data_IF_686939721661
#
_entry.id   IF_686939721661
#
_cell.length_a   1.000
_cell.length_b   1.000
_cell.length_c   1.000
_cell.angle_alpha   90.00
_cell.angle_beta   90.00
_cell.angle_gamma   90.00
#
_symmetry.space_group_name_H-M   'P 1'
#
loop_
_entity.id
_entity.type
_entity.pdbx_description
1 polymer ?
#
# COMPACT_ATOMS: atom_id res chain seq x y z
N UNK A 1 38.59 -15.71 5.09
CA UNK A 1 38.04 -14.88 4.38
C UNK A 1 37.08 -15.15 4.24
N UNK A 2 35.94 -15.70 4.94
CA UNK A 2 34.53 -15.85 4.03
C UNK A 2 34.08 -14.94 2.95
N UNK A 3 33.65 -15.57 2.06
CA UNK A 3 33.17 -15.03 0.47
C UNK A 3 32.09 -14.13 0.97
N UNK A 4 31.45 -12.99 0.75
CA UNK A 4 30.84 -12.00 1.18
C UNK A 4 29.29 -12.61 0.81
N UNK A 5 28.71 -13.31 1.67
CA UNK A 5 27.03 -13.95 1.83
C UNK A 5 26.18 -13.17 1.04
N UNK A 6 26.16 -13.55 -0.61
CA UNK A 6 25.54 -13.05 -1.55
C UNK A 6 23.94 -12.57 -0.56
N UNK A 7 23.61 -11.56 -1.20
CA UNK A 7 21.81 -11.52 -0.78
C UNK A 7 21.32 -12.32 -2.01
N UNK A 8 19.99 -12.63 -1.33
CA UNK A 8 19.25 -13.72 -1.96
C UNK A 8 17.82 -13.43 -1.86
N UNK A 9 16.72 -12.85 -2.06
CA UNK A 9 15.44 -12.56 -1.15
C UNK A 9 15.20 -13.88 -1.21
N UNK A 10 14.19 -13.65 0.14
CA UNK A 10 13.32 -14.97 0.79
C UNK A 10 11.60 -14.54 0.57
N UNK A 11 11.96 -13.33 0.80
CA UNK A 11 10.73 -12.20 0.48
C UNK A 11 10.87 -11.45 0.01
N UNK A 12 9.65 -11.23 -1.53
CA UNK A 12 9.51 -10.01 -2.02
C UNK A 12 8.52 -8.96 -1.88
N UNK A 13 8.48 -7.80 -1.22
CA UNK A 13 7.48 -6.73 -0.72
C UNK A 13 7.56 -5.87 -1.79
N UNK A 14 6.63 -5.89 -2.03
CA UNK A 14 5.41 -5.41 -3.62
C UNK A 14 4.72 -4.40 -3.18
N UNK A 15 5.20 -2.82 -3.48
CA UNK A 15 3.87 -1.95 -3.37
C UNK A 15 3.24 -2.32 -5.13
N UNK A 16 1.72 -1.94 -5.11
CA UNK A 16 1.30 -1.96 -5.86
C UNK A 16 0.55 -0.44 -7.07
N UNK A 17 0.74 0.38 -6.77
CA UNK A 17 0.67 1.50 -7.35
C UNK A 17 1.56 2.14 -7.75
N UNK A 18 1.77 2.26 -9.40
CA UNK A 18 3.43 2.43 -9.81
C UNK A 18 4.62 2.04 -9.07
N UNK A 19 4.46 0.52 -9.04
CA UNK A 19 5.02 -0.44 -9.19
C UNK A 19 4.79 -1.95 -9.51
N UNK A 20 3.66 -2.61 -9.63
CA UNK A 20 3.49 -3.30 -10.25
C UNK A 20 2.50 -3.10 -11.28
N UNK A 21 1.45 -2.08 -10.93
CA UNK A 21 0.38 -1.37 -11.72
C UNK A 21 0.73 -0.33 -12.68
N UNK A 22 0.60 -0.46 -13.51
CA UNK A 22 0.14 0.89 -14.27
C UNK A 22 -0.71 1.13 -15.06
N UNK A 23 -0.82 2.33 -15.43
CA UNK A 23 -1.85 2.70 -16.01
C UNK A 23 -2.10 2.72 -17.39
N UNK A 24 -2.85 2.01 -18.64
CA UNK A 24 -2.97 2.05 -19.83
C UNK A 24 -4.35 2.68 -20.47
N UNK A 25 -4.12 3.87 -21.07
CA UNK A 25 -5.43 4.52 -21.65
C UNK A 25 -6.12 3.14 -22.47
N UNK A 26 -7.39 2.81 -22.56
CA UNK A 26 -7.84 2.28 -23.38
C UNK A 26 -9.32 3.09 -23.59
N UNK A 27 -10.21 2.83 -24.21
CA UNK A 27 -11.16 3.44 -25.26
C UNK A 27 -12.36 4.73 -23.72
N UNK A 28 -11.74 5.13 -23.66
CA UNK A 28 -12.55 6.21 -22.88
C UNK A 28 -12.28 5.85 -21.30
N UNK A 29 -11.37 4.54 -21.00
CA UNK A 29 -11.09 4.33 -19.10
C UNK A 29 -9.96 4.07 -19.35
N UNK A 30 -8.97 4.56 -18.22
CA UNK A 30 -8.01 3.88 -17.54
C UNK A 30 -8.03 2.21 -16.86
N UNK A 31 -7.28 1.53 -17.46
CA UNK A 31 -7.34 0.03 -17.24
C UNK A 31 -5.71 -0.11 -16.34
N UNK A 32 -6.00 -0.69 -15.14
CA UNK A 32 -4.40 -0.82 -14.26
C UNK A 32 -4.53 -2.29 -15.03
N UNK A 33 -3.26 -2.49 -15.00
CA UNK A 33 -2.53 -3.74 -15.65
C UNK A 33 -1.27 -4.01 -14.77
N UNK A 34 -1.34 -5.65 -14.60
CA UNK A 34 0.36 -6.04 -14.42
C UNK A 34 0.98 -7.08 -15.95
N UNK A 35 1.78 -5.79 -15.96
CA UNK A 35 2.73 -6.07 -17.36
C UNK A 35 3.07 -7.66 -17.11
N UNK A 36 2.99 -8.45 -18.51
CA UNK A 36 3.55 -10.07 -18.48
C UNK A 36 5.30 -10.12 -17.91
N UNK A 37 5.93 -9.29 -18.18
CA UNK A 37 7.23 -9.58 -17.48
C UNK A 37 7.32 -9.30 -16.56
N UNK A 38 6.30 -8.08 -15.71
CA UNK A 38 6.09 -8.45 -13.95
C UNK A 38 5.80 -10.05 -13.73
N UNK A 39 4.62 -10.43 -14.41
CA UNK A 39 4.42 -11.72 -14.17
C UNK A 39 5.18 -12.77 -13.90
N UNK A 40 5.59 -12.97 -15.18
CA UNK A 40 7.00 -13.60 -15.31
C UNK A 40 7.94 -13.98 -14.31
N UNK A 41 8.51 -12.49 -13.62
CA UNK A 41 9.40 -12.50 -12.81
C UNK A 41 9.05 -12.82 -11.42
N UNK A 42 7.68 -12.67 -11.28
CA UNK A 42 7.07 -13.25 -10.11
C UNK A 42 7.02 -14.50 -10.13
N UNK A 43 6.64 -15.34 -11.04
CA UNK A 43 6.87 -16.52 -11.74
C UNK A 43 8.06 -17.31 -10.94
N UNK A 44 9.07 -16.76 -11.65
CA UNK A 44 10.97 -17.19 -11.49
C UNK A 44 11.17 -17.21 -9.83
N UNK A 45 10.46 -15.98 -9.24
CA UNK A 45 10.86 -15.69 -7.80
C UNK A 45 10.25 -16.88 -6.91
N UNK A 46 8.25 -17.33 -7.56
CA UNK A 46 7.92 -18.42 -6.64
C UNK A 46 8.27 -19.76 -6.94
N UNK A 47 8.64 -20.07 -8.15
CA UNK A 47 8.80 -20.98 -8.18
C UNK A 47 10.32 -21.69 -8.14
N UNK A 48 12.00 -20.44 -7.67
CA UNK A 48 12.64 -20.50 -6.61
C UNK A 48 12.45 -20.53 -5.21
N UNK A 49 11.37 -20.77 -4.60
CA UNK A 49 10.73 -20.61 -3.35
C UNK A 49 10.95 -19.39 -2.44
N UNK A 50 10.77 -18.03 -3.16
CA UNK A 50 10.55 -16.90 -2.60
C UNK A 50 9.46 -16.93 -2.66
N UNK A 51 8.81 -16.01 -1.68
CA UNK A 51 7.72 -15.81 -0.65
C UNK A 51 7.22 -13.90 -1.64
N UNK A 52 6.01 -13.90 -1.92
CA UNK A 52 5.63 -12.57 -2.86
C UNK A 52 4.38 -12.14 -1.53
N UNK A 53 4.86 -10.95 -0.91
CA UNK A 53 3.72 -10.15 -0.13
C UNK A 53 3.55 -8.96 -0.81
N UNK A 54 2.33 -8.47 -1.40
CA UNK A 54 1.87 -7.11 -1.21
C UNK A 54 1.57 -6.29 -0.31
N UNK A 55 1.66 -4.90 0.14
CA UNK A 55 1.59 -3.85 0.81
C UNK A 55 1.62 -2.65 0.18
N UNK A 56 0.53 -2.20 0.11
CA UNK A 56 0.03 -0.85 0.04
C UNK A 56 -1.03 -0.31 0.86
N UNK A 57 -1.37 0.77 0.42
CA UNK A 57 -2.05 1.77 0.88
C UNK A 57 -3.69 1.36 0.69
N UNK A 58 -3.95 0.72 -0.68
CA UNK A 58 -5.24 0.33 -0.74
C UNK A 58 -6.24 -0.52 1.04
N UNK A 59 -7.15 -0.68 0.36
CA UNK A 59 -8.16 -1.97 1.60
C UNK A 59 -7.80 -3.26 1.05
N UNK A 60 -8.08 -3.84 2.10
CA UNK A 60 -7.80 -5.16 1.80
C UNK A 60 -8.70 -6.35 0.97
N UNK A 61 -10.19 -4.85 0.51
CA UNK A 61 -10.92 -5.59 -0.76
C UNK A 61 -10.58 -5.54 -2.29
N UNK A 62 -10.22 -4.26 -1.93
CA UNK A 62 -8.80 -3.87 -3.49
C UNK A 62 -7.45 -4.70 -3.42
N UNK A 63 -6.59 -4.73 -2.92
CA UNK A 63 -6.26 -5.96 -2.78
C UNK A 63 -6.16 -7.17 -3.20
N UNK A 64 -7.12 -7.93 -2.53
CA UNK A 64 -7.99 -9.23 -2.84
C UNK A 64 -8.10 -9.09 -4.47
N UNK A 65 -8.59 -8.04 -5.31
CA UNK A 65 -8.68 -8.18 -6.48
C UNK A 65 -7.39 -8.08 -7.61
N UNK A 66 -5.97 -7.56 -6.79
CA UNK A 66 -4.80 -7.73 -7.66
C UNK A 66 -3.96 -9.03 -7.29
N UNK A 67 -3.90 -9.60 -5.88
CA UNK A 67 -4.07 -10.56 -5.42
C UNK A 67 -4.31 -11.98 -6.83
N UNK A 68 -5.78 -11.71 -6.90
CA UNK A 68 -6.84 -12.42 -7.51
C UNK A 68 -6.01 -12.17 -9.44
N UNK A 69 -5.95 -11.09 -9.82
CA UNK A 69 -5.08 -11.09 -11.07
C UNK A 69 -4.04 -11.35 -10.90
N UNK A 70 -2.79 -11.48 -9.88
CA UNK A 70 -1.59 -12.22 -10.21
C UNK A 70 -1.72 -13.93 -9.39
N UNK A 71 -3.31 -14.36 -9.52
CA UNK A 71 -2.76 -15.66 -9.50
C UNK A 71 -2.31 -15.95 -8.15
N UNK A 72 -2.66 -14.87 -7.11
CA UNK A 72 -1.84 -15.54 -5.67
C UNK A 72 -2.59 -16.01 -4.50
N UNK A 73 -2.11 -17.12 -3.92
CA UNK A 73 -1.04 -18.25 -4.11
C UNK A 73 -1.47 -18.84 -5.75
N UNK A 74 -0.03 -19.30 -6.11
CA UNK A 74 -0.35 -20.27 -6.57
C UNK A 74 -1.29 -21.36 -6.92
N UNK A 75 -1.14 -21.98 -5.52
CA UNK A 75 -2.13 -23.48 -5.24
C UNK A 75 -2.76 -23.18 -3.90
N UNK A 76 -3.91 -22.14 -5.01
CA UNK A 76 -5.10 -22.15 -3.71
C UNK A 76 -6.04 -23.42 -3.09
N UNK A 77 -5.77 -24.62 -4.36
CA UNK A 77 -5.96 -25.91 -3.71
C UNK A 77 -5.70 -26.67 -2.82
N UNK A 78 -4.31 -26.40 -2.57
CA UNK A 78 -3.60 -26.68 -1.14
C UNK A 78 -3.81 -26.05 -0.22
N UNK A 79 -4.86 -25.22 -0.17
CA UNK A 79 -5.05 -24.55 1.53
C UNK A 79 -3.94 -23.34 1.79
N UNK A 80 -2.86 -23.27 0.70
CA UNK A 80 -1.88 -21.78 0.61
C UNK A 80 -3.00 -20.90 0.86
N UNK A 81 -2.50 -19.89 1.46
CA UNK A 81 -2.73 -18.30 1.11
C UNK A 81 -1.62 -17.57 1.02
N UNK A 82 -2.20 -16.18 0.31
CA UNK A 82 -1.19 -15.37 0.18
C UNK A 82 -1.68 -14.23 1.01
N UNK A 83 -0.13 -13.82 1.93
CA UNK A 83 -0.14 -12.55 3.12
C UNK A 83 0.09 -11.61 2.38
N UNK A 84 -0.98 -10.49 3.04
CA UNK A 84 -0.62 -8.92 2.36
C UNK A 84 -0.89 -8.08 3.55
N UNK A 85 -0.35 -6.74 3.46
CA UNK A 85 -0.22 -5.38 4.21
C UNK A 85 -1.18 -4.64 3.26
N UNK A 86 -2.22 -4.48 3.80
CA UNK A 86 -3.45 -2.82 3.35
C UNK A 86 -3.08 -1.85 4.22
N UNK A 87 -3.76 -0.98 3.99
CA UNK A 87 -4.44 0.36 4.74
C UNK A 87 -2.97 0.86 5.18
N UNK A 88 -1.52 1.21 4.24
CA UNK A 88 -0.77 1.46 4.81
C UNK A 88 0.23 0.73 6.09
N UNK A 89 -0.43 -0.23 6.31
CA UNK A 89 0.36 -1.18 7.51
C UNK A 89 -0.78 -1.52 8.43
N UNK A 90 -1.73 -0.66 8.52
CA UNK A 90 -3.33 -1.14 9.59
C UNK A 90 -3.61 -2.10 9.32
N UNK A 91 -3.96 -2.83 8.42
CA UNK A 91 -4.47 -4.04 8.14
C UNK A 91 -2.93 -5.37 7.74
N UNK A 92 -3.05 -6.61 8.18
CA UNK A 92 -2.74 -7.58 7.72
C UNK A 92 -3.91 -8.53 7.28
N UNK A 93 -3.78 -9.29 6.33
CA UNK A 93 -4.86 -10.27 5.96
C UNK A 93 -4.17 -11.57 5.54
N UNK A 94 -4.78 -12.54 5.05
CA UNK A 94 -4.46 -13.65 4.07
C UNK A 94 -6.06 -13.93 3.16
N UNK A 95 -5.41 -14.44 2.39
CA UNK A 95 -6.58 -14.08 1.07
C UNK A 95 -6.16 -15.45 -0.09
N UNK A 96 -6.86 -16.65 -0.69
CA UNK A 96 -8.57 -16.66 -0.52
C UNK A 96 -8.46 -17.60 0.66
N UNK A 97 -9.84 -17.20 1.63
CA UNK A 97 -10.74 -16.52 1.15
C UNK A 97 -9.90 -15.00 1.93
N UNK A 98 -10.37 -14.00 2.03
CA UNK A 98 -9.79 -12.84 2.53
C UNK A 98 -10.21 -12.85 4.20
N UNK A 99 -9.37 -12.90 4.89
CA UNK A 99 -9.35 -12.99 6.30
C UNK A 99 -8.32 -12.20 7.24
N UNK A 100 -8.93 -11.03 7.86
CA UNK A 100 -7.97 -10.41 8.34
C UNK A 100 -7.40 -11.11 9.88
N UNK A 101 -6.31 -10.83 9.65
CA UNK A 101 -5.09 -11.79 10.52
C UNK A 101 -4.64 -10.25 11.66
N UNK A 102 -4.67 -9.37 11.64
CA UNK A 102 -4.17 -8.27 12.62
C UNK A 102 -4.97 -6.73 11.69
N UNK A 103 -5.16 -6.44 12.87
CA UNK A 103 -5.85 -4.59 12.34
C UNK A 103 -4.92 -3.53 13.60
N UNK A 104 -4.53 -2.87 13.06
CA UNK A 104 -4.12 -1.48 14.33
C UNK A 104 -5.24 -0.38 14.33
N UNK A 105 -6.02 0.04 15.39
CA UNK A 105 -6.89 1.09 15.10
C UNK A 105 -6.67 2.18 15.97
N UNK A 106 -7.01 3.62 15.89
CA UNK A 106 -7.00 4.87 16.49
C UNK A 106 -8.17 5.33 16.43
N UNK A 107 -8.32 6.53 17.54
CA UNK A 107 -10.11 7.50 17.84
C UNK A 107 -9.25 8.51 16.88
N UNK A 108 -9.94 8.65 15.33
CA UNK A 108 -9.90 9.93 14.46
C UNK A 108 -10.38 10.80 14.27
N UNK A 109 -11.32 10.73 15.26
CA UNK A 109 -12.39 12.24 16.13
C UNK A 109 -11.55 13.27 16.06
N UNK A 110 -10.88 13.74 16.60
CA UNK A 110 -9.77 15.04 16.80
C UNK A 110 -9.29 15.53 15.54
N UNK A 111 -8.43 14.36 14.91
CA UNK A 111 -7.45 14.50 13.64
C UNK A 111 -8.83 14.88 12.50
N UNK A 112 -9.85 14.20 11.92
CA UNK A 112 -10.69 14.76 11.25
C UNK A 112 -11.63 16.15 11.52
N UNK A 113 -11.93 16.03 12.75
CA UNK A 113 -12.52 17.51 13.26
C UNK A 113 -11.60 18.80 13.12
N UNK A 114 -9.94 18.71 13.06
CA UNK A 114 -9.26 19.12 12.80
C UNK A 114 -9.01 19.56 11.48
N UNK A 115 -8.57 18.61 10.74
CA UNK A 115 -8.77 18.60 9.37
C UNK A 115 -9.66 19.46 8.86
N UNK A 116 -11.61 19.14 9.03
CA UNK A 116 -12.53 19.87 8.42
C UNK A 116 -12.99 20.89 8.71
N UNK A 117 -12.25 21.76 10.07
CA UNK A 117 -12.01 22.86 9.84
C UNK A 117 -11.58 23.87 8.98
N UNK A 118 -10.62 23.05 8.19
CA UNK A 118 -9.87 24.03 7.61
C UNK A 118 -9.91 23.49 5.79
N UNK A 119 -10.93 22.44 5.59
CA UNK A 119 -11.60 21.93 4.46
C UNK A 119 -12.31 21.51 4.39
N UNK A 120 -13.65 22.07 4.72
CA UNK A 120 -15.30 22.17 5.44
C UNK A 120 -15.75 21.10 4.31
N UNK A 121 -15.82 21.48 3.21
CA UNK A 121 -16.14 20.95 2.41
C UNK A 121 -15.40 19.01 1.39
N UNK A 122 -14.79 19.07 2.25
CA UNK A 122 -13.48 17.38 1.95
C UNK A 122 -14.90 16.67 2.23
N UNK A 123 -14.16 15.05 1.45
CA UNK A 123 -14.95 14.01 1.56
C UNK A 123 -14.23 12.90 2.50
N UNK A 124 -14.68 12.82 3.22
CA UNK A 124 -14.30 11.74 4.48
C UNK A 124 -14.46 10.39 4.44
N UNK A 125 -13.56 9.54 4.21
CA UNK A 125 -14.33 7.88 4.19
C UNK A 125 -13.78 6.91 5.27
N UNK A 126 -14.01 5.94 5.52
CA UNK A 126 -13.70 4.94 6.99
C UNK A 126 -13.74 3.60 6.01
N UNK A 127 -12.99 2.45 6.25
CA UNK A 127 -12.92 1.52 5.80
C UNK A 127 -14.37 0.51 6.46
N UNK A 128 -15.22 -0.11 5.40
CA UNK A 128 -15.52 -1.20 5.94
C UNK A 128 -15.53 -2.22 5.68
N UNK A 129 -14.51 -3.33 6.16
CA UNK A 129 -13.98 -4.24 5.64
C UNK A 129 -14.69 -5.49 4.78
N UNK A 130 -14.37 -5.44 4.08
CA UNK A 130 -15.00 -6.88 2.77
C UNK A 130 -16.11 -6.18 1.83
N UNK A 131 -16.22 -4.71 2.56
CA UNK A 131 -17.87 -4.01 1.81
C UNK A 131 -17.13 -2.90 0.90
N UNK A 132 -16.32 -2.01 1.64
CA UNK A 132 -16.03 -0.70 0.91
C UNK A 132 -15.80 0.33 1.64
N UNK A 133 -16.66 1.42 1.83
CA UNK A 133 -16.63 2.66 2.67
C UNK A 133 -17.49 3.36 3.15
N UNK A 134 -17.59 3.59 4.32
CA UNK A 134 -18.31 4.85 4.90
C UNK A 134 -17.69 6.10 4.57
N UNK A 135 -19.07 6.71 4.22
CA UNK A 135 -18.79 7.51 3.42
C UNK A 135 -19.65 9.29 4.02
N UNK A 136 -18.96 10.39 4.25
CA UNK A 136 -19.70 11.55 4.46
C UNK A 136 -20.40 12.49 3.45
N UNK A 137 -19.91 12.17 1.93
CA UNK A 137 -20.38 12.21 0.63
C UNK A 137 -19.31 11.13 -0.39
N UNK A 138 -20.38 11.50 -1.26
CA UNK A 138 -19.83 10.27 -2.92
C UNK A 138 -17.99 10.81 -2.92
N UNK A 139 -17.29 10.03 -3.00
CA UNK A 139 -16.10 10.30 -3.74
C UNK A 139 -16.45 10.07 -5.24
N UNK A 140 -15.51 10.69 -6.09
CA UNK A 140 -15.57 10.73 -7.79
C UNK A 140 -15.48 9.54 -7.73
N UNK A 141 -15.99 8.73 -9.02
CA UNK A 141 -15.90 7.37 -9.53
C UNK A 141 -14.80 6.82 -9.79
N UNK A 142 -14.75 5.88 -9.86
CA UNK A 142 -13.26 5.17 -9.55
C UNK A 142 -12.46 5.34 -8.80
N UNK A 143 -12.54 6.13 -7.68
CA UNK A 143 -11.25 6.74 -6.63
C UNK A 143 -11.38 5.23 -5.22
N UNK A 144 -12.68 5.24 -5.16
CA UNK A 144 -12.87 3.84 -3.95
C UNK A 144 -13.45 3.02 -4.58
N UNK A 145 -13.04 1.77 -4.57
CA UNK A 145 -13.18 0.14 -4.44
C UNK A 145 -14.69 0.19 -3.39
N UNK A 146 -15.76 -1.06 -3.70
CA UNK A 146 -16.94 -1.37 -3.40
C UNK A 146 -17.59 -0.11 -2.82
N UNK A 147 -18.44 -0.44 -2.21
CA UNK A 147 -19.74 -0.11 -1.85
C UNK A 147 -19.68 1.73 -0.72
N UNK A 148 -19.85 2.66 -1.40
CA UNK A 148 -20.08 3.77 -0.69
C UNK A 148 -21.23 3.91 0.06
N UNK A 149 -21.43 3.89 1.68
CA UNK A 149 -22.38 4.07 2.45
C UNK A 149 -22.45 5.14 3.27
N UNK A 150 -23.40 5.62 2.65
CA UNK A 150 -23.42 7.61 2.58
C UNK A 150 -24.04 7.66 4.64
N UNK A 151 -22.72 8.08 4.92
CA UNK A 151 -23.02 8.08 6.99
C UNK A 151 -22.89 9.64 7.39
N UNK A 152 -22.91 10.10 8.34
CA UNK A 152 -22.91 11.08 8.96
C UNK A 152 -21.56 11.54 9.41
N UNK A 153 -20.68 12.51 9.37
CA UNK A 153 -19.24 12.48 9.73
C UNK A 153 -19.28 12.08 11.45
N UNK A 154 -19.90 11.97 12.07
CA UNK A 154 -19.81 11.92 13.98
C UNK A 154 -20.04 10.43 14.11
N UNK A 155 -20.84 10.14 12.98
CA UNK A 155 -21.20 8.18 13.12
C UNK A 155 -19.72 7.66 12.28
N UNK A 156 -19.29 7.83 11.42
CA UNK A 156 -18.17 7.94 10.32
C UNK A 156 -16.84 7.51 11.62
N UNK A 157 -16.90 8.20 12.75
CA UNK A 157 -15.70 8.50 14.10
C UNK A 157 -16.14 8.04 14.98
N UNK A 158 -17.16 7.49 15.24
CA UNK A 158 -17.49 7.40 15.89
C UNK A 158 -17.50 5.86 17.49
N UNK A 159 -16.73 5.37 16.70
CA UNK A 159 -15.53 4.30 16.66
C UNK A 159 -13.89 4.34 16.27
N UNK A 160 -13.09 3.89 17.14
CA UNK A 160 -12.07 3.41 16.39
C UNK A 160 -12.05 2.82 15.63
N UNK A 161 -11.03 3.39 14.11
CA UNK A 161 -10.97 3.04 12.84
C UNK A 161 -9.39 2.50 12.39
N UNK A 162 -9.44 1.90 11.72
CA UNK A 162 -7.71 0.91 10.98
C UNK A 162 -7.58 2.29 10.20
N UNK A 163 -8.03 3.54 9.59
CA UNK A 163 -8.13 4.70 8.23
C UNK A 163 -9.17 5.60 8.05
N UNK A 164 -8.53 6.64 7.62
CA UNK A 164 -9.23 8.07 7.14
C UNK A 164 -8.72 8.69 6.24
N UNK A 165 -9.49 8.43 5.35
CA UNK A 165 -9.42 9.03 4.20
C UNK A 165 -9.94 10.68 3.74
N UNK A 166 -9.27 11.17 3.50
CA UNK A 166 -9.58 12.84 3.50
C UNK A 166 -9.60 13.02 2.02
N UNK A 167 -10.54 13.73 1.10
CA UNK A 167 -10.18 13.96 -0.15
C UNK A 167 -11.05 15.14 -0.50
N UNK A 168 -10.19 16.25 -1.16
CA UNK A 168 -10.82 17.32 -1.06
C UNK A 168 -10.35 17.89 -2.55
N UNK A 169 -10.99 17.42 -3.51
CA UNK A 169 -10.88 17.86 -5.46
C UNK A 169 -10.13 19.35 -6.15
N UNK A 170 -10.57 20.47 -5.04
CA UNK A 170 -10.54 21.80 -5.19
C UNK A 170 -9.07 22.20 -4.42
N UNK A 171 -8.40 20.99 -3.87
CA UNK A 171 -7.10 21.55 -3.60
C UNK A 171 -6.02 20.48 -4.02
N UNK A 172 -4.48 20.41 -3.97
CA UNK A 172 -3.74 19.97 -4.41
C UNK A 172 -2.82 19.47 -3.37
N UNK A 173 -2.29 18.28 -3.52
CA UNK A 173 -1.40 17.29 -2.67
C UNK A 173 -0.48 18.58 -1.66
N UNK A 174 0.07 19.61 -2.09
CA UNK A 174 0.81 20.83 -1.97
C UNK A 174 0.22 21.59 -0.54
N UNK A 175 -0.87 21.55 -0.73
CA UNK A 175 -2.11 21.98 0.23
C UNK A 175 -2.21 20.96 1.32
N UNK A 176 -2.46 19.71 1.05
CA UNK A 176 -2.88 19.09 2.12
C UNK A 176 -1.57 18.67 2.97
N UNK A 177 -0.04 18.86 1.97
CA UNK A 177 1.46 19.13 3.12
C UNK A 177 1.41 19.78 3.44
N UNK A 178 0.87 21.00 3.37
CA UNK A 178 1.15 22.17 3.82
C UNK A 178 0.03 22.58 5.41
N UNK A 179 -1.20 21.64 5.19
CA UNK A 179 -1.96 21.49 5.93
C UNK A 179 -1.44 20.64 7.48
N UNK A 180 -1.03 19.51 6.96
CA UNK A 180 -0.37 18.64 7.58
C UNK A 180 0.73 19.22 8.78
N UNK A 181 1.50 19.39 8.00
CA UNK A 181 2.62 20.10 8.57
C UNK A 181 1.78 21.22 9.65
N UNK A 182 0.98 21.87 9.34
CA UNK A 182 0.36 22.70 10.29
C UNK A 182 -0.11 22.48 11.51
N UNK A 183 -0.96 21.44 11.06
CA UNK A 183 -2.20 20.79 12.17
C UNK A 183 -1.32 19.76 13.38
N UNK A 184 -0.32 19.25 13.05
CA UNK A 184 0.81 18.56 13.67
C UNK A 184 0.13 17.71 14.35
N UNK A 185 -1.02 16.68 13.63
CA UNK A 185 -1.39 15.64 13.75
C UNK A 185 -1.38 14.30 14.67
N UNK A 186 -1.46 15.15 15.95
CA UNK A 186 -0.92 14.39 16.66
C UNK A 186 -1.64 12.89 16.92
N UNK A 187 -0.84 11.66 17.68
CA UNK A 187 -1.41 10.28 17.75
C UNK A 187 -1.51 9.64 16.07
N UNK A 188 -1.41 10.30 15.35
CA UNK A 188 -1.78 9.53 13.98
C UNK A 188 -0.34 10.02 12.94
N UNK A 189 0.26 8.55 12.48
CA UNK A 189 0.81 8.73 10.99
C UNK A 189 -0.64 8.85 9.88
N UNK A 190 0.46 10.01 8.73
CA UNK A 190 -0.27 10.75 7.81
C UNK A 190 0.64 10.55 6.42
N UNK A 191 -0.37 10.20 5.03
CA UNK A 191 -0.23 9.79 4.35
C UNK A 191 -0.48 10.50 3.18
N UNK A 192 0.38 11.20 2.23
CA UNK A 192 -0.14 11.94 1.15
C UNK A 192 -0.11 11.46 0.10
N UNK A 193 -1.52 11.36 -1.01
CA UNK A 193 -1.15 10.98 -2.49
C UNK A 193 -0.84 11.65 -3.38
N UNK A 194 -0.40 11.47 -4.56
CA UNK A 194 -0.11 11.99 -5.45
C UNK A 194 -1.68 13.06 -6.05
N UNK A 195 -2.63 13.10 -5.78
CA UNK A 195 -3.74 14.17 -5.86
C UNK A 195 -3.97 14.60 -4.33
N UNK A 196 -4.93 15.75 -4.30
CA UNK A 196 -5.45 16.28 -3.04
C UNK A 196 -6.17 14.83 -2.27
N UNK A 197 -5.38 13.70 -1.54
CA UNK A 197 -5.96 12.74 -0.74
C UNK A 197 -4.98 12.74 0.60
N UNK A 198 -5.65 12.64 1.35
CA UNK A 198 -4.42 12.41 2.86
C UNK A 198 -5.41 11.26 3.00
N UNK A 199 -4.09 10.39 4.04
CA UNK A 199 -4.67 9.20 4.37
C UNK A 199 -4.22 9.54 6.50
N UNK A 200 -5.35 9.28 6.81
CA UNK A 200 -4.31 9.24 8.31
C UNK A 200 -4.69 7.91 9.08
N UNK A 201 -3.80 7.21 9.31
CA UNK A 201 -3.33 6.09 9.85
C UNK A 201 -2.96 5.85 11.66
N UNK A 202 -2.92 5.01 12.06
CA UNK A 202 -2.53 5.24 13.76
C UNK A 202 -0.86 5.48 13.55
N UNK A 203 -0.50 6.16 15.00
CA UNK A 203 0.61 6.57 15.22
C UNK A 203 1.66 4.90 14.99
N UNK A 204 2.73 5.58 14.62
CA UNK A 204 3.61 3.99 13.81
C UNK A 204 3.19 3.19 13.64
N UNK A 205 2.69 3.58 12.50
CA UNK A 205 1.75 1.90 11.49
C UNK A 205 2.25 2.71 10.41
N UNK A 206 2.55 1.61 9.51
CA UNK A 206 3.58 1.73 8.27
C UNK A 206 3.70 0.65 7.11
N UNK A 207 3.86 0.41 5.97
CA UNK A 207 3.85 -0.56 5.32
C UNK A 207 4.88 -1.24 5.97
N UNK A 208 6.57 -1.04 6.23
CA UNK A 208 7.25 -1.48 7.20
C UNK A 208 6.61 -2.21 8.52
N UNK A 209 5.73 -1.79 9.42
CA UNK A 209 5.38 -2.39 10.16
C UNK A 209 4.71 -3.10 10.46
N UNK A 210 3.36 -3.63 9.34
CA UNK A 210 3.14 -4.30 8.77
C UNK A 210 3.55 -5.83 7.92
N UNK A 211 4.93 -5.48 7.25
CA UNK A 211 5.36 -6.40 6.40
C UNK A 211 5.96 -7.04 7.87
N UNK A 212 6.73 -6.34 9.19
CA UNK A 212 7.54 -7.29 9.84
C UNK A 212 6.72 -8.53 10.11
N UNK A 213 5.42 -7.68 10.71
CA UNK A 213 4.54 -8.87 10.89
C UNK A 213 4.31 -9.85 10.29
N UNK A 214 3.92 -9.74 9.11
CA UNK A 214 3.62 -10.79 8.22
C UNK A 214 5.19 -11.19 7.86
N UNK A 215 6.49 -11.17 7.46
CA UNK A 215 7.84 -11.83 7.61
C UNK A 215 7.89 -12.43 8.82
N UNK A 216 7.67 -11.78 10.23
CA UNK A 216 7.75 -12.82 11.50
C UNK A 216 6.99 -13.75 11.58
N UNK A 217 5.40 -14.47 10.76
CA UNK A 217 4.55 -15.07 10.91
C UNK A 217 5.06 -16.03 9.83
N UNK A 218 6.06 -15.55 7.89
CA UNK A 218 6.62 -16.50 7.00
C UNK A 218 8.51 -17.05 8.25
N UNK A 219 8.59 -16.51 8.94
CA UNK A 219 9.60 -16.68 9.29
C UNK A 219 10.92 -15.77 8.71
N UNK A 220 10.89 -15.50 7.89
CA UNK A 220 11.50 -14.01 6.94
C UNK A 220 12.33 -13.30 8.02
N UNK A 221 13.41 -12.87 7.71
CA UNK A 221 14.35 -11.99 8.74
C UNK A 221 14.71 -10.85 7.80
N UNK A 222 14.23 -9.07 8.21
CA UNK A 222 14.52 -8.36 7.03
C UNK A 222 15.64 -8.53 6.39
N UNK A 223 16.72 -9.27 6.44
CA UNK A 223 18.07 -8.92 5.91
C UNK A 223 17.51 -9.60 4.85
N UNK A 224 16.66 -10.48 4.37
CA UNK A 224 16.34 -11.66 3.48
C UNK A 224 14.78 -11.40 2.24
N UNK A 225 14.89 -9.52 2.97
CA UNK A 225 13.86 -9.18 2.26
C UNK A 225 13.94 -8.09 1.48
N UNK A 226 13.52 -7.87 -0.24
CA UNK A 226 13.30 -7.58 -1.04
C UNK A 226 12.20 -6.46 -1.23
N UNK A 227 12.15 -5.27 -1.13
CA UNK A 227 11.22 -4.85 -1.01
C UNK A 227 11.27 -3.61 -2.43
N UNK A 228 10.41 -3.28 -2.97
CA UNK A 228 10.49 -2.14 -4.24
C UNK A 228 9.10 -1.71 -4.12
N UNK A 229 9.05 -0.10 -4.30
CA UNK A 229 8.31 0.78 -4.06
C UNK A 229 8.31 2.07 -4.93
N UNK A 230 7.58 2.85 -5.07
CA UNK A 230 7.80 4.23 -5.34
C UNK A 230 7.18 5.30 -4.89
N UNK A 231 6.49 5.16 -3.89
CA UNK A 231 5.82 6.42 -2.88
C UNK A 231 6.60 6.84 -1.94
N UNK A 232 5.95 7.45 -1.36
CA UNK A 232 6.88 8.03 0.34
C UNK A 232 6.39 7.60 0.89
N UNK A 233 4.96 6.52 1.04
CA UNK A 233 4.57 5.39 1.68
C UNK A 233 5.23 4.14 1.91
N UNK A 234 6.13 4.26 0.97
CA UNK A 234 7.37 3.09 0.96
C UNK A 234 8.60 3.38 1.48
N UNK A 235 8.60 4.71 2.01
CA UNK A 235 9.42 4.87 2.75
C UNK A 235 10.49 4.08 3.35
N UNK A 236 9.57 3.34 4.48
CA UNK A 236 9.80 2.92 6.07
C UNK A 236 9.98 1.24 5.52
N UNK A 237 9.29 0.69 4.51
CA UNK A 237 9.66 -0.24 3.93
C UNK A 237 10.64 -0.58 3.24
N UNK A 238 11.15 0.76 2.60
CA UNK A 238 12.29 0.37 1.60
C UNK A 238 13.46 0.51 2.41
N UNK A 239 13.41 1.05 3.49
CA UNK A 239 14.84 1.33 4.85
C UNK A 239 14.70 0.02 5.62
N UNK A 240 13.29 -0.74 5.76
CA UNK A 240 13.48 -1.74 6.65
C UNK A 240 13.55 -3.03 6.23
N UNK A 241 14.03 -3.53 4.68
CA UNK A 241 14.09 -4.35 3.55
C UNK A 241 15.72 -4.58 4.07
N UNK A 242 16.25 -5.70 3.86
CA UNK A 242 17.44 -5.92 3.48
C UNK A 242 17.56 -5.20 2.06
N UNK A 243 17.22 -4.87 1.47
CA UNK A 243 17.02 -4.52 -0.01
C UNK A 243 15.89 -3.86 -0.19
N UNK A 244 15.95 -2.41 -0.11
CA UNK A 244 15.31 -1.37 -0.84
C UNK A 244 15.67 -0.69 -2.09
N UNK A 245 14.67 -1.05 -3.00
CA UNK A 245 14.61 -0.66 -4.57
C UNK A 245 13.75 0.50 -5.12
N UNK A 246 13.86 1.47 -4.98
CA UNK A 246 12.67 2.71 -5.91
C UNK A 246 12.52 2.12 -6.89
N UNK A 247 11.04 2.63 -7.68
CA UNK A 247 10.88 2.64 -8.82
C UNK A 247 11.58 3.90 -9.44
N UNK A 248 12.12 4.11 -10.86
CA UNK A 248 12.77 5.00 -11.80
C UNK A 248 11.99 6.08 -11.70
N UNK A 249 10.51 6.35 -11.71
CA UNK A 249 9.46 7.44 -11.82
C UNK A 249 9.72 8.19 -10.42
N UNK A 250 9.90 7.18 -8.87
CA UNK A 250 9.60 8.04 -7.49
C UNK A 250 10.05 9.31 -7.30
N UNK A 251 9.73 9.81 -6.27
CA UNK A 251 10.39 10.89 -5.85
C UNK A 251 11.81 10.86 -5.74
N UNK A 252 12.56 12.40 -5.84
CA UNK A 252 13.84 12.40 -5.25
C UNK A 252 14.32 11.44 -3.57
N UNK A 253 13.04 11.80 -2.90
CA UNK A 253 13.59 11.90 -1.43
C UNK A 253 13.14 10.44 -0.77
N UNK A 254 12.35 9.42 -2.19
CA UNK A 254 12.80 7.92 -2.02
C UNK A 254 13.42 6.85 -2.79
N UNK A 255 13.76 7.75 -4.03
CA UNK A 255 15.25 7.44 -4.29
C UNK A 255 16.32 7.54 -3.36
N UNK A 256 16.41 9.09 -2.61
CA UNK A 256 17.50 9.06 -1.77
C UNK A 256 18.01 8.03 -0.72
N UNK A 257 17.00 7.42 -0.11
CA UNK A 257 16.68 6.30 1.11
C UNK A 257 17.11 5.04 0.81
N UNK A 258 16.99 4.47 -0.76
CA UNK A 258 16.46 3.37 -1.39
C UNK A 258 18.20 2.86 -1.67
N UNK A 259 18.54 1.60 -1.52
CA UNK A 259 19.50 1.02 -1.76
C UNK A 259 20.34 1.41 -3.40
N UNK A 260 19.30 0.99 -4.27
CA UNK A 260 18.99 1.06 -5.61
C UNK A 260 17.83 1.63 -6.16
N UNK A 261 17.55 2.65 -6.93
CA UNK A 261 17.08 2.32 -8.25
C UNK A 261 16.52 1.83 -9.47
N UNK A 262 15.58 1.47 -9.85
CA UNK A 262 15.52 0.68 -10.62
C UNK A 262 14.83 1.34 -12.23
N UNK A 263 14.02 0.85 -13.04
CA UNK A 263 13.78 1.37 -14.23
C UNK A 263 11.88 1.96 -13.70
N UNK A 264 11.53 2.84 -14.52
CA UNK A 264 9.80 3.21 -13.84
C UNK A 264 8.95 1.90 -14.16
N UNK A 265 7.96 2.10 -14.13
CA UNK A 265 6.94 1.42 -14.09
C UNK A 265 6.24 0.80 -15.53
N UNK A 266 6.45 1.91 -16.26
CA UNK A 266 6.40 2.08 -17.63
C UNK A 266 7.25 0.69 -18.51
N UNK A 267 8.60 0.97 -18.06
CA UNK A 267 9.54 0.24 -18.05
C UNK A 267 9.79 -1.10 -17.77
N UNK A 268 8.92 -1.98 -16.98
CA UNK A 268 9.12 -2.85 -16.25
C UNK A 268 10.14 -2.88 -14.92
N UNK A 269 10.53 -1.82 -14.21
CA UNK A 269 11.18 -1.48 -13.38
C UNK A 269 11.61 -2.49 -12.41
N UNK A 270 10.19 -3.43 -12.27
CA UNK A 270 9.67 -4.22 -10.70
C UNK A 270 10.36 -5.70 -11.20
N UNK A 271 10.27 -5.97 -12.21
CA UNK A 271 10.33 -7.17 -13.41
C UNK A 271 12.17 -7.16 -13.53
N UNK A 272 12.59 -6.08 -13.56
CA UNK A 272 13.99 -5.99 -13.73
C UNK A 272 15.05 -6.36 -12.66
N UNK A 273 14.48 -5.79 -11.48
CA UNK A 273 14.99 -5.55 -10.39
C UNK A 273 14.49 -7.24 -9.64
N UNK A 274 13.52 -7.81 -10.04
CA UNK A 274 13.26 -9.29 -9.54
C UNK A 274 14.46 -9.89 -9.86
N UNK A 275 14.37 -9.86 -11.72
CA UNK A 275 15.02 -10.93 -12.33
C UNK A 275 16.71 -10.62 -11.89
N UNK A 276 17.63 -9.87 -10.88
CA UNK A 276 19.03 -9.77 -10.75
C UNK A 276 19.04 -10.94 -9.90
N UNK A 277 17.65 -11.89 -9.46
CA UNK A 277 18.17 -12.66 -8.60
C UNK A 277 17.22 -14.12 -8.96
N UNK A 278 16.63 -14.35 -9.84
CA UNK A 278 16.12 -15.68 -10.12
C UNK A 278 16.02 -15.56 -11.60
#
# INVERSE_FOLDING_TARGET
MTAPVRFTPKLIALDIDGTLLTTVPDTGYSVEVVSPAVREAIDRALAAGCRIVLASGRAPLSMSLVLKQLDLPRDASSGEQALAVASNGAVTFSYPPMQVLSEVTFDAREAVATVMKHVPEAAVAVEEHGVGYRVNRHFPDGELDGEMILTPIDELVAMEVTRVIIRDPDSTSEDFVSLAAKLGLQGTSYFIGWTAWLDLAPEGVSKASGLAEVASRLGVAPENVLAIGDGRNDIHMLEWAGRGVAMGQAPDEVKAIADHVTESVENDGAAIEINRWF
#
